data_IF_006884208611
#
_entry.id   IF_006884208611
#
_cell.length_a   1.000
_cell.length_b   1.000
_cell.length_c   1.000
_cell.angle_alpha   90.00
_cell.angle_beta   90.00
_cell.angle_gamma   90.00
#
_symmetry.space_group_name_H-M   'P 1'
#
loop_
_entity.id
_entity.type
_entity.pdbx_description
1 polymer ?
#
# COMPACT_ATOMS: atom_id res chain seq x y z
N UNK A 1 69.30 20.94 -19.66
CA UNK A 1 68.99 19.64 -19.42
C UNK A 1 67.50 20.63 -19.26
N UNK A 2 66.46 19.82 -19.90
CA UNK A 2 65.26 20.83 -20.06
C UNK A 2 64.76 19.61 -19.02
N UNK A 3 63.39 20.36 -17.66
CA UNK A 3 62.77 19.50 -17.43
C UNK A 3 61.64 20.09 -17.81
N UNK A 4 60.75 19.07 -18.74
CA UNK A 4 59.48 19.17 -18.82
C UNK A 4 58.37 18.83 -17.86
N UNK A 5 57.56 19.99 -17.91
CA UNK A 5 56.27 20.38 -17.21
C UNK A 5 55.09 19.51 -18.00
N UNK A 6 54.88 18.56 -17.14
CA UNK A 6 53.86 17.73 -17.47
C UNK A 6 51.73 18.21 -17.13
N UNK A 7 51.92 18.95 -17.81
CA UNK A 7 50.07 19.33 -17.36
C UNK A 7 49.70 18.23 -17.33
N UNK A 8 49.02 17.74 -15.98
CA UNK A 8 48.23 16.81 -15.76
C UNK A 8 46.89 17.58 -15.77
N UNK A 9 45.43 17.30 -17.12
CA UNK A 9 44.15 17.26 -17.13
C UNK A 9 43.73 17.12 -16.04
N UNK A 10 42.56 17.60 -15.13
CA UNK A 10 42.22 17.41 -13.86
C UNK A 10 40.77 17.08 -14.86
N UNK A 11 40.85 15.45 -14.87
CA UNK A 11 38.85 15.55 -15.35
C UNK A 11 38.15 16.00 -14.18
N UNK A 12 37.06 16.50 -14.46
CA UNK A 12 36.12 16.45 -13.37
C UNK A 12 35.02 15.96 -14.06
N UNK A 13 34.67 15.07 -12.80
CA UNK A 13 33.89 13.84 -13.69
C UNK A 13 32.64 14.55 -12.95
N UNK A 14 31.83 15.26 -13.77
CA UNK A 14 30.11 15.75 -13.47
C UNK A 14 29.68 13.78 -13.33
N UNK A 15 29.49 14.12 -12.46
CA UNK A 15 27.83 13.06 -12.00
C UNK A 15 26.96 13.56 -12.38
N UNK A 16 26.65 12.90 -13.50
CA UNK A 16 24.91 13.04 -13.76
C UNK A 16 24.04 12.61 -13.05
N UNK A 17 22.94 13.16 -12.48
CA UNK A 17 21.96 12.78 -11.35
C UNK A 17 21.62 11.83 -11.59
N UNK A 18 21.03 11.09 -10.41
CA UNK A 18 19.79 10.57 -10.65
C UNK A 18 18.67 10.50 -11.02
N UNK A 19 17.55 9.94 -11.95
CA UNK A 19 16.75 10.08 -12.79
C UNK A 19 15.37 10.88 -11.87
N UNK A 20 15.16 12.47 -12.67
CA UNK A 20 14.43 13.03 -12.17
C UNK A 20 13.47 12.83 -11.29
N UNK A 21 13.20 13.14 -10.07
CA UNK A 21 11.56 13.07 -9.92
C UNK A 21 10.37 12.95 -10.50
N UNK A 22 9.39 11.93 -10.34
CA UNK A 22 8.46 10.84 -11.91
C UNK A 22 7.26 11.59 -11.23
N UNK A 23 6.39 12.09 -11.83
CA UNK A 23 5.01 12.10 -10.83
C UNK A 23 4.29 10.93 -11.63
N UNK A 24 3.48 10.23 -10.69
CA UNK A 24 2.71 9.31 -11.11
C UNK A 24 1.57 9.63 -10.72
N UNK A 25 0.63 8.68 -12.02
CA UNK A 25 -0.78 9.00 -11.43
C UNK A 25 -1.08 7.40 -10.97
N UNK A 26 -1.45 7.43 -9.67
CA UNK A 26 -1.63 6.29 -9.43
C UNK A 26 -3.14 5.93 -9.01
N UNK A 27 -3.57 4.91 -9.20
CA UNK A 27 -5.70 4.59 -9.14
C UNK A 27 -5.54 2.97 -7.72
N UNK A 28 -6.07 3.11 -6.90
CA UNK A 28 -6.40 2.28 -6.02
C UNK A 28 -8.25 1.63 -5.80
N UNK A 29 -8.70 0.72 -7.10
CA UNK A 29 -10.06 0.83 -7.03
C UNK A 29 -10.52 -0.08 -6.23
N UNK A 30 -11.68 -0.25 -5.72
CA UNK A 30 -12.29 -1.50 -5.29
C UNK A 30 -13.37 -1.89 -6.53
N UNK A 31 -12.70 -3.13 -7.24
CA UNK A 31 -13.83 -3.75 -8.28
C UNK A 31 -14.46 -4.80 -8.24
N UNK A 32 -14.92 -5.29 -6.85
CA UNK A 32 -15.99 -6.03 -6.08
C UNK A 32 -17.39 -5.90 -6.51
N UNK A 33 -17.76 -6.98 -7.30
CA UNK A 33 -19.28 -6.95 -7.96
C UNK A 33 -20.19 -7.49 -6.45
N UNK A 34 -21.58 -7.48 -6.40
CA UNK A 34 -22.45 -7.85 -5.78
C UNK A 34 -22.14 -9.43 -5.36
N UNK A 35 -21.57 -10.38 -5.73
CA UNK A 35 -21.43 -11.84 -5.60
C UNK A 35 -20.04 -12.08 -5.21
N UNK A 36 -19.07 -11.13 -5.24
CA UNK A 36 -17.37 -11.24 -4.86
C UNK A 36 -17.34 -12.17 -3.71
N UNK A 37 -18.03 -11.48 -2.79
CA UNK A 37 -17.86 -12.57 -1.33
C UNK A 37 -18.83 -13.59 -0.95
N UNK A 38 -18.48 -15.24 -1.34
CA UNK A 38 -19.03 -16.25 -0.64
C UNK A 38 -19.86 -16.08 0.58
N UNK A 39 -20.81 -16.20 1.02
CA UNK A 39 -21.26 -16.08 2.10
C UNK A 39 -21.60 -17.54 3.26
N UNK A 40 -21.48 -17.89 4.46
CA UNK A 40 -21.64 -19.46 5.20
C UNK A 40 -22.97 -19.72 4.23
N UNK A 41 -23.78 -18.70 4.39
CA UNK A 41 -25.90 -19.29 4.22
C UNK A 41 -25.77 -19.48 2.81
N UNK A 42 -25.01 -19.82 2.34
CA UNK A 42 -24.74 -20.07 0.70
C UNK A 42 -25.01 -18.72 -0.23
N UNK A 43 -25.18 -17.50 0.11
CA UNK A 43 -24.94 -16.06 -0.42
C UNK A 43 -24.12 -15.52 -0.84
N UNK A 44 -24.00 -14.30 -1.37
CA UNK A 44 -22.82 -13.57 -1.96
C UNK A 44 -23.04 -12.39 -1.86
N UNK A 45 -22.12 -11.52 -1.28
CA UNK A 45 -22.12 -9.92 -1.28
C UNK A 45 -21.22 -9.69 -1.87
N UNK A 46 -20.94 -8.00 -1.98
CA UNK A 46 -20.06 -7.17 -2.35
C UNK A 46 -18.62 -6.79 -1.23
N UNK A 47 -17.18 -7.15 -1.95
CA UNK A 47 -16.64 -7.19 -0.81
C UNK A 47 -15.47 -5.57 -0.76
N UNK A 48 -16.43 -4.40 -0.59
CA UNK A 48 -15.80 -3.38 -0.42
C UNK A 48 -14.25 -3.35 0.59
N UNK A 49 -13.72 -1.97 -0.52
CA UNK A 49 -12.67 -1.85 0.48
C UNK A 49 -13.06 0.08 1.14
N UNK A 50 -12.38 0.20 2.67
CA UNK A 50 -12.73 1.21 2.68
C UNK A 50 -11.78 2.63 2.24
N UNK A 51 -12.02 3.98 2.59
CA UNK A 51 -11.26 4.72 1.92
C UNK A 51 -9.55 4.39 3.04
N UNK A 52 -8.42 5.12 2.48
CA UNK A 52 -7.33 4.31 3.07
C UNK A 52 -6.59 5.46 3.15
N UNK A 53 -4.43 5.19 3.95
CA UNK A 53 -3.58 5.86 3.44
C UNK A 53 -2.62 5.36 1.96
N UNK A 54 -2.19 6.59 2.24
CA UNK A 54 -1.05 5.63 0.89
C UNK A 54 0.28 6.59 1.53
N UNK A 55 1.64 5.71 1.40
CA UNK A 55 2.76 7.00 1.35
C UNK A 55 3.70 6.53 0.37
N UNK A 56 5.18 7.16 0.05
CA UNK A 56 6.10 7.02 -0.47
C UNK A 56 7.25 7.28 0.40
N UNK A 57 7.77 6.03 0.56
CA UNK A 57 8.92 5.63 1.45
C UNK A 57 10.20 5.55 0.77
N UNK A 58 11.54 5.31 1.58
CA UNK A 58 12.54 4.72 1.37
C UNK A 58 13.42 4.41 2.53
N UNK A 59 14.38 3.73 2.42
CA UNK A 59 15.12 3.21 3.67
C UNK A 59 14.39 2.15 4.10
N UNK A 60 13.80 2.05 5.59
CA UNK A 60 13.36 1.03 6.17
C UNK A 60 11.48 0.91 6.33
N UNK A 61 11.71 2.87 6.39
CA UNK A 61 10.11 3.14 6.32
C UNK A 61 8.84 1.86 5.71
N UNK A 62 8.06 1.91 6.45
CA UNK A 62 6.86 0.85 6.42
C UNK A 62 5.88 1.49 6.91
N UNK A 63 4.37 1.13 7.06
CA UNK A 63 3.31 1.14 7.70
C UNK A 63 3.15 0.29 8.51
N UNK A 64 3.52 -0.68 8.18
CA UNK A 64 3.26 -2.37 9.74
C UNK A 64 4.71 -3.14 9.32
N UNK A 65 5.17 -3.72 10.15
CA UNK A 65 6.01 -4.95 10.27
C UNK A 65 5.29 -6.13 10.59
N UNK A 66 5.52 -7.41 10.05
CA UNK A 66 4.80 -8.30 9.88
C UNK A 66 5.81 -9.06 11.04
N UNK A 67 4.56 -9.77 11.84
CA UNK A 67 4.80 -10.67 12.79
C UNK A 67 5.28 -9.91 13.77
N UNK A 68 5.05 -8.70 13.82
CA UNK A 68 4.72 -7.60 15.21
C UNK A 68 3.42 -7.73 15.77
N UNK A 69 2.93 -6.90 16.76
CA UNK A 69 1.22 -6.73 17.02
C UNK A 69 1.24 -5.22 16.53
N UNK A 70 -0.08 -5.69 16.31
CA UNK A 70 -0.25 -3.95 15.35
C UNK A 70 -0.62 -3.17 16.67
N UNK A 71 -0.05 -1.51 16.18
CA UNK A 71 -0.61 -0.73 17.41
C UNK A 71 -1.93 0.00 16.76
N UNK A 72 -2.55 0.19 17.73
CA UNK A 72 -3.59 0.97 18.04
C UNK A 72 -4.58 1.83 16.98
N UNK A 73 -3.20 2.75 15.89
CA UNK A 73 -3.82 3.35 14.00
C UNK A 73 -3.59 2.19 13.42
N UNK A 74 -2.93 0.96 13.61
CA UNK A 74 -3.24 -0.08 12.27
C UNK A 74 -4.63 -0.08 12.62
N UNK A 75 -5.06 -1.41 14.09
CA UNK A 75 -6.05 -1.35 14.33
C UNK A 75 -7.40 -0.85 14.03
N UNK A 76 -7.48 0.67 14.24
CA UNK A 76 -8.77 1.48 13.88
C UNK A 76 -8.53 2.03 12.59
N UNK A 77 -7.62 1.42 11.47
CA UNK A 77 -7.63 1.12 10.28
C UNK A 77 -8.63 0.01 9.77
N UNK A 78 -7.96 -1.18 10.16
CA UNK A 78 -7.94 -2.53 10.17
C UNK A 78 -9.56 -3.14 10.38
N UNK A 79 -10.05 -2.31 11.81
CA UNK A 79 -11.21 -3.00 12.24
C UNK A 79 -12.61 -1.53 11.52
N UNK A 80 -12.16 -1.00 11.51
CA UNK A 80 -13.20 0.51 11.52
C UNK A 80 -13.27 1.36 10.28
N UNK A 81 -11.61 0.88 9.55
CA UNK A 81 -11.53 1.62 8.46
C UNK A 81 -11.20 3.07 8.24
N UNK A 82 -10.72 3.31 9.91
CA UNK A 82 -9.98 5.09 10.39
C UNK A 82 -8.45 4.83 9.58
N UNK A 83 -8.24 4.96 8.45
CA UNK A 83 -6.72 5.51 8.07
C UNK A 83 -6.43 6.87 9.12
N UNK A 84 -6.81 7.43 9.81
CA UNK A 84 -6.30 8.74 9.89
C UNK A 84 -5.74 9.11 11.12
N UNK A 85 -5.68 8.20 12.31
CA UNK A 85 -4.22 7.58 13.30
C UNK A 85 -3.30 7.20 12.61
N UNK A 86 -3.32 6.28 11.62
CA UNK A 86 -2.05 6.10 11.01
C UNK A 86 -1.18 6.70 10.13
N UNK A 87 -2.01 7.78 9.52
CA UNK A 87 -1.69 8.82 8.61
C UNK A 87 -0.97 9.33 8.94
N UNK A 88 -1.23 10.21 10.94
CA UNK A 88 -0.85 10.54 11.73
C UNK A 88 0.47 10.17 12.47
N UNK A 89 0.16 9.13 12.59
CA UNK A 89 1.59 8.46 12.83
C UNK A 89 2.97 8.00 12.19
N UNK A 90 2.34 7.77 11.26
CA UNK A 90 3.90 7.73 9.83
C UNK A 90 4.19 9.00 9.22
N UNK A 91 3.70 9.98 9.27
CA UNK A 91 4.02 11.66 8.30
C UNK A 91 4.86 12.14 8.54
N UNK A 92 5.87 11.82 9.50
CA UNK A 92 6.77 12.41 10.05
C UNK A 92 8.16 11.03 10.63
N UNK A 93 7.65 10.17 10.47
CA UNK A 93 8.75 9.07 10.40
C UNK A 93 10.16 9.12 8.88
N UNK A 94 11.30 9.33 9.56
CA UNK A 94 11.96 8.72 8.65
C UNK A 94 12.03 7.93 7.42
N UNK A 95 12.44 8.58 6.79
CA UNK A 95 12.67 7.88 5.14
C UNK A 95 10.88 7.80 4.64
N UNK A 96 10.23 8.62 5.28
CA UNK A 96 8.63 8.60 4.62
C UNK A 96 9.01 9.69 3.89
N UNK A 97 8.47 10.40 2.40
CA UNK A 97 8.79 11.07 1.51
C UNK A 97 7.28 12.53 1.58
N UNK A 98 6.69 11.12 1.27
CA UNK A 98 5.16 12.10 1.49
C UNK A 98 3.77 10.78 1.65
N UNK A 99 2.75 11.00 2.75
CA UNK A 99 1.76 10.32 3.05
C UNK A 99 0.73 11.12 2.82
N UNK A 100 -0.46 10.56 2.38
CA UNK A 100 -1.94 10.69 2.41
C UNK A 100 -2.83 10.45 2.36
N UNK A 101 -3.88 10.49 2.37
CA UNK A 101 -5.10 10.13 2.16
C UNK A 101 -5.76 9.38 0.93
N UNK A 102 -6.28 8.20 0.48
CA UNK A 102 -6.95 8.62 -0.52
C UNK A 102 -8.53 7.74 -0.57
N UNK A 103 -9.05 7.78 -1.26
CA UNK A 103 -10.42 7.29 -1.67
C UNK A 103 -10.47 6.21 -2.95
N UNK A 104 -10.69 5.19 -2.68
CA UNK A 104 -11.10 4.30 -3.53
C UNK A 104 -11.25 4.89 -5.22
N UNK A 105 -11.08 4.69 -5.96
CA UNK A 105 -11.20 4.89 -7.52
C UNK A 105 -10.92 6.02 -7.82
N UNK A 106 -10.24 7.04 -7.09
CA UNK A 106 -10.21 8.44 -7.29
C UNK A 106 -8.26 8.24 -7.95
N UNK A 107 -8.15 9.12 -8.54
CA UNK A 107 -6.31 9.13 -9.53
C UNK A 107 -5.87 9.86 -8.23
N UNK A 108 -4.86 9.39 -7.65
CA UNK A 108 -3.61 10.33 -6.91
C UNK A 108 -3.01 10.80 -7.50
N UNK A 109 -1.88 11.53 -7.45
CA UNK A 109 -0.70 12.17 -7.96
C UNK A 109 0.49 12.40 -7.00
N UNK A 110 1.20 11.03 -7.28
CA UNK A 110 2.13 10.91 -6.39
C UNK A 110 3.58 11.24 -7.15
N UNK A 111 4.75 11.80 -6.09
CA UNK A 111 6.18 12.71 -6.78
C UNK A 111 7.08 10.92 -6.50
N UNK A 112 7.78 10.36 -7.11
CA UNK A 112 8.66 9.53 -6.26
C UNK A 112 9.96 9.45 -7.19
N UNK A 113 11.27 9.62 -6.74
CA UNK A 113 12.44 9.12 -7.13
C UNK A 113 12.89 7.74 -7.50
N UNK A 114 13.89 7.07 -7.80
CA UNK A 114 14.67 5.84 -8.22
C UNK A 114 15.08 5.76 -6.42
N UNK A 115 14.33 4.62 -6.42
CA UNK A 115 14.86 3.67 -4.83
C UNK A 115 13.82 4.00 -4.12
N UNK A 116 12.59 4.72 -4.27
CA UNK A 116 11.38 5.27 -3.38
C UNK A 116 10.16 4.19 -3.67
N UNK A 117 9.44 3.93 -2.67
CA UNK A 117 8.66 2.76 -2.80
C UNK A 117 7.22 3.41 -2.41
N UNK A 118 6.31 2.64 -3.32
CA UNK A 118 4.77 3.26 -2.68
C UNK A 118 4.30 1.75 -2.08
N UNK A 119 3.65 2.61 -0.74
CA UNK A 119 2.85 1.64 0.02
C UNK A 119 1.88 2.38 0.35
N UNK A 120 0.43 1.49 0.43
CA UNK A 120 -0.68 1.95 1.16
C UNK A 120 -1.59 0.90 1.90
N UNK A 121 -2.24 0.95 2.54
CA UNK A 121 -3.19 -0.01 3.65
C UNK A 121 -4.78 0.33 3.49
N UNK A 122 -5.72 0.07 3.85
CA UNK A 122 -7.38 0.19 3.26
C UNK A 122 -7.74 -1.04 3.82
N UNK A 123 -9.22 -1.14 4.86
CA UNK A 123 -9.62 -1.85 5.39
C UNK A 123 -10.37 -2.76 4.36
N UNK A 124 -10.83 -3.96 4.58
CA UNK A 124 -11.11 -5.45 3.86
C UNK A 124 -12.71 -4.80 4.79
N UNK A 125 -13.51 -4.33 4.27
CA UNK A 125 -14.40 -4.17 5.10
C UNK A 125 -15.72 -5.28 5.54
N UNK A 126 -15.66 -6.38 4.69
CA UNK A 126 -16.37 -7.67 5.09
C UNK A 126 -15.60 -8.83 6.12
N UNK A 127 -14.88 -7.96 7.49
CA UNK A 127 -13.96 -8.67 8.17
C UNK A 127 -13.99 -8.03 9.26
N UNK A 128 -13.36 -8.29 10.46
CA UNK A 128 -12.99 -8.12 11.72
C UNK A 128 -11.89 -6.71 11.70
N UNK A 129 -10.72 -7.34 11.13
CA UNK A 129 -9.37 -6.84 11.39
C UNK A 129 -8.52 -6.82 9.69
N UNK A 130 -8.72 -7.47 8.92
CA UNK A 130 -8.47 -7.55 7.96
C UNK A 130 -8.28 -6.62 6.87
N UNK A 131 -7.04 -6.08 6.39
CA UNK A 131 -7.10 -5.01 5.12
C UNK A 131 -6.23 -5.43 4.18
N UNK A 132 -6.52 -4.59 2.78
CA UNK A 132 -5.21 -4.64 1.95
C UNK A 132 -3.97 -3.96 1.99
N UNK A 133 -3.24 -3.75 1.42
CA UNK A 133 -1.84 -3.22 1.65
C UNK A 133 -1.15 -4.04 0.70
N UNK A 134 0.10 -3.16 0.01
CA UNK A 134 1.25 -3.55 -0.52
C UNK A 134 2.00 -4.60 0.34
N UNK A 135 2.97 -5.18 0.08
CA UNK A 135 4.22 -5.92 0.83
C UNK A 135 4.40 -5.14 1.61
N UNK A 136 5.03 -4.97 2.99
CA UNK A 136 5.77 -4.68 4.16
C UNK A 136 6.75 -3.71 3.76
N UNK A 137 7.36 -3.93 2.61
CA UNK A 137 8.44 -3.26 2.13
C UNK A 137 7.88 -1.96 0.99
N UNK A 138 6.80 -2.40 0.55
CA UNK A 138 6.27 -1.42 -0.53
C UNK A 138 6.65 -2.32 -2.28
N UNK A 139 6.31 -1.43 -3.20
CA UNK A 139 6.22 -1.18 -4.37
C UNK A 139 7.19 -0.38 -5.09
N UNK A 140 8.75 -0.85 -5.24
CA UNK A 140 9.47 0.02 -6.78
C UNK A 140 8.59 0.32 -7.61
N UNK A 141 8.71 1.95 -7.24
CA UNK A 141 8.33 2.68 -8.68
C UNK A 141 9.45 2.96 -9.63
N UNK A 142 10.13 2.27 -9.44
CA UNK A 142 11.19 2.36 -10.69
C UNK A 142 12.09 1.05 -10.94
N UNK A 143 12.57 0.44 -11.83
CA UNK A 143 13.72 -0.42 -12.76
C UNK A 143 14.83 0.23 -12.50
N UNK A 144 16.04 0.29 -11.84
CA UNK A 144 16.97 1.32 -12.27
C UNK A 144 16.56 2.62 -11.96
N UNK A 145 16.63 3.07 -13.26
CA UNK A 145 16.32 4.60 -13.12
C UNK A 145 15.09 4.73 -14.12
N UNK A 146 13.90 3.49 -14.92
CA UNK A 146 13.18 3.60 -16.06
C UNK A 146 12.06 3.68 -14.78
N UNK A 147 10.99 4.38 -14.98
CA UNK A 147 9.61 4.62 -14.13
C UNK A 147 8.86 3.27 -14.72
N UNK A 148 8.29 2.26 -13.66
CA UNK A 148 7.20 1.22 -14.00
C UNK A 148 5.82 2.14 -14.46
N UNK A 149 4.97 1.15 -15.16
CA UNK A 149 4.01 1.39 -15.49
C UNK A 149 3.38 0.26 -15.77
N UNK A 150 1.88 0.00 -15.37
CA UNK A 150 0.82 -0.71 -15.07
C UNK A 150 -0.25 -1.44 -14.35
N UNK A 151 -0.66 -2.56 -14.52
CA UNK A 151 -1.78 -3.43 -13.21
C UNK A 151 -0.84 -3.87 -12.51
N UNK A 152 -0.51 -3.50 -11.16
CA UNK A 152 0.56 -4.07 -9.95
C UNK A 152 -0.40 -4.71 -9.23
N UNK A 153 -2.14 -4.93 -8.93
CA UNK A 153 -2.88 -5.94 -8.59
C UNK A 153 -1.99 -6.83 -7.80
N UNK A 154 -1.08 -7.74 -8.50
CA UNK A 154 -0.07 -8.90 -7.73
C UNK A 154 0.60 -8.55 -7.10
N UNK A 155 0.76 -7.00 -6.30
CA UNK A 155 1.81 -6.76 -5.82
C UNK A 155 0.77 -6.39 -4.02
N UNK A 156 -0.74 -6.58 -4.03
CA UNK A 156 -1.67 -6.13 -3.10
C UNK A 156 -1.40 -7.69 -2.26
N UNK A 157 -1.87 -7.52 -1.24
CA UNK A 157 -2.04 -8.64 -0.28
C UNK A 157 -2.87 -8.24 0.70
N UNK A 158 -3.75 -9.40 0.99
CA UNK A 158 -4.82 -9.23 1.86
C UNK A 158 -4.25 -9.44 3.34
N UNK A 159 -3.87 -8.94 4.46
CA UNK A 159 -3.43 -8.55 5.79
C UNK A 159 -4.20 -9.25 6.61
N UNK A 160 -3.70 -9.99 7.48
CA UNK A 160 -4.65 -9.94 9.15
C UNK A 160 -3.64 -8.62 10.31
N UNK A 161 -4.59 -7.74 10.91
CA UNK A 161 -3.70 -7.19 12.17
C UNK A 161 -3.35 -7.81 13.16
N UNK A 162 -3.70 -8.87 13.24
CA UNK A 162 -4.40 -10.11 14.71
C UNK A 162 -4.69 -9.42 15.92
N UNK A 163 -5.74 -8.19 15.76
CA UNK A 163 -6.17 -7.49 16.95
C UNK A 163 -7.66 -7.93 17.25
N UNK A 164 -8.17 -8.13 16.46
CA UNK A 164 -9.50 -9.03 16.78
C UNK A 164 -9.42 -10.30 16.21
N UNK A 165 -10.29 -11.09 17.06
CA UNK A 165 -10.79 -12.54 16.70
C UNK A 165 -11.75 -12.36 15.64
N UNK A 166 -11.12 -13.22 14.65
CA UNK A 166 -11.82 -13.36 13.33
C UNK A 166 -12.99 -14.23 13.14
N UNK A 167 -14.33 -13.73 12.51
CA UNK A 167 -15.61 -14.21 12.12
C UNK A 167 -15.41 -14.00 10.63
N UNK A 168 -16.80 -15.03 10.26
CA UNK A 168 -16.97 -15.42 8.93
C UNK A 168 -17.03 -14.15 7.97
N UNK A 169 -16.43 -13.45 7.26
CA UNK A 169 -16.52 -12.45 6.18
C UNK A 169 -17.20 -12.32 5.47
N UNK A 170 -18.06 -11.18 6.01
CA UNK A 170 -19.57 -10.44 5.47
C UNK A 170 -20.14 -10.98 6.77
N UNK A 171 -20.20 -11.65 7.53
CA UNK A 171 -21.43 -12.18 8.53
C UNK A 171 -20.95 -12.27 9.89
N UNK A 172 -19.76 -12.08 10.27
CA UNK A 172 -19.19 -11.44 11.35
C UNK A 172 -20.50 -10.66 12.54
N UNK A 173 -20.74 -10.34 13.77
CA UNK A 173 -21.18 -9.72 14.04
C UNK A 173 -20.73 -8.49 14.67
N UNK A 174 -19.38 -8.65 14.70
CA UNK A 174 -18.65 -7.70 15.14
C UNK A 174 -17.35 -6.68 13.73
N UNK A 175 -17.72 -6.99 12.70
CA UNK A 175 -17.29 -6.66 11.57
C UNK A 175 -17.98 -5.20 11.36
N UNK A 176 -16.80 -3.78 10.86
CA UNK A 176 -17.51 -3.02 10.83
C UNK A 176 -18.88 -2.31 10.25
N UNK A 177 -19.27 -2.98 9.05
CA UNK A 177 -21.23 -3.01 8.72
C UNK A 177 -21.94 -3.55 9.44
N UNK A 178 -21.73 -4.13 10.71
CA UNK A 178 -22.79 -4.58 11.73
C UNK A 178 -22.91 -4.69 13.58
N UNK A 179 -21.05 -4.04 13.62
CA UNK A 179 -21.11 -3.60 15.36
C UNK A 179 -21.67 -2.56 15.72
N UNK A 180 -21.97 -2.53 16.48
CA UNK A 180 -22.48 -1.66 17.62
C UNK A 180 -21.66 -0.13 17.35
N UNK A 181 -20.55 -0.36 17.47
CA UNK A 181 -19.70 0.83 17.38
C UNK A 181 -18.05 0.97 16.83
N UNK A 182 -17.32 1.66 16.97
CA UNK A 182 -15.73 1.05 16.73
C UNK A 182 -15.32 0.04 17.60
N UNK A 183 -14.30 -0.67 17.65
CA UNK A 183 -13.64 -1.27 18.31
C UNK A 183 -14.07 -2.29 19.51
N UNK A 184 -15.27 -3.10 17.97
CA UNK A 184 -16.03 -4.10 19.33
C UNK A 184 -15.34 -5.48 18.40
N UNK A 185 -15.62 -5.95 20.16
CA UNK A 185 -15.62 -7.76 19.49
C UNK A 185 -14.11 -7.99 20.79
N UNK A 186 -13.63 -9.32 20.72
CA UNK A 186 -12.72 -9.90 21.42
C UNK A 186 -11.32 -9.78 20.75
N UNK A 187 -10.51 -9.30 21.49
CA UNK A 187 -9.05 -8.85 21.00
C UNK A 187 -8.17 -10.53 21.04
N UNK A 188 -7.48 -10.78 20.24
CA UNK A 188 -7.22 -11.82 19.61
C UNK A 188 -6.13 -12.40 20.28
N UNK A 189 -4.77 -11.12 20.20
CA UNK A 189 -3.78 -10.95 20.60
C UNK A 189 -2.70 -11.24 19.91
N UNK A 190 -3.01 -11.61 18.48
CA UNK A 190 -2.01 -11.61 17.21
C UNK A 190 -1.12 -10.80 17.21
N UNK A 191 -0.46 -10.95 15.79
CA UNK A 191 0.70 -9.90 15.01
C UNK A 191 0.26 -10.26 13.37
N UNK A 192 0.67 -9.07 12.98
CA UNK A 192 0.35 -8.67 11.56
C UNK A 192 0.85 -9.95 10.88
N UNK A 193 0.16 -10.41 9.76
CA UNK A 193 0.46 -11.91 9.06
C UNK A 193 -0.73 -11.40 8.01
N UNK A 194 -0.14 -12.06 6.58
CA UNK A 194 -0.84 -12.54 5.45
C UNK A 194 -2.24 -13.39 6.34
N UNK A 195 -3.22 -12.92 5.37
CA UNK A 195 -4.75 -13.78 6.22
C UNK A 195 -4.48 -14.98 5.81
N UNK A 196 -4.81 -15.87 7.04
CA UNK A 196 -4.76 -17.52 7.08
C UNK A 196 -5.12 -17.72 8.06
N UNK A 197 -6.53 -17.81 8.20
CA UNK A 197 -7.55 -17.47 9.43
C UNK A 197 -8.41 -19.06 9.25
N UNK A 198 -8.83 -19.59 7.86
CA UNK A 198 -9.30 -20.55 7.63
C UNK A 198 -10.78 -20.43 6.94
N UNK A 199 -10.72 -19.05 6.72
CA UNK A 199 -11.75 -18.74 6.21
C UNK A 199 -11.62 -18.64 4.64
N UNK A 200 -12.68 -18.09 3.66
CA UNK A 200 -12.32 -18.05 2.08
C UNK A 200 -12.66 -16.86 1.90
N UNK A 201 -11.80 -16.39 1.47
CA UNK A 201 -11.65 -14.86 0.85
C UNK A 201 -11.56 -15.54 -0.81
N UNK A 202 -12.15 -14.05 -1.64
CA UNK A 202 -12.50 -13.85 -2.69
C UNK A 202 -10.80 -13.26 -3.39
N UNK A 203 -10.26 -13.46 -4.65
CA UNK A 203 -9.34 -13.37 -4.99
C UNK A 203 -9.03 -11.65 -5.07
N UNK A 204 -7.90 -11.52 -4.89
CA UNK A 204 -7.69 -10.01 -4.67
C UNK A 204 -7.71 -9.56 -5.67
N UNK A 205 -7.91 -9.95 -7.36
CA UNK A 205 -8.26 -9.56 -7.88
C UNK A 205 -9.48 -9.25 -8.70
N UNK A 206 -10.51 -9.70 -7.84
CA UNK A 206 -11.32 -9.82 -7.73
C UNK A 206 -12.17 -8.84 -7.00
N UNK A 207 -11.46 -8.10 -6.03
CA UNK A 207 -11.89 -7.22 -5.00
C UNK A 207 -11.24 -5.61 -5.04
N UNK A 208 -9.96 -5.37 -5.58
CA UNK A 208 -8.98 -4.24 -5.66
C UNK A 208 -8.54 -4.56 -6.92
N UNK A 209 -8.04 -3.16 -7.68
CA UNK A 209 -7.14 -3.32 -8.80
C UNK A 209 -6.67 -1.77 -8.60
N UNK A 210 -4.97 -2.39 -8.24
CA UNK A 210 -4.05 -1.00 -8.43
C UNK A 210 -3.64 -0.84 -9.47
N UNK A 211 -3.27 0.16 -10.31
CA UNK A 211 -2.85 0.99 -11.34
C UNK A 211 -1.61 2.11 -11.06
N UNK A 212 -0.36 1.76 -11.99
CA UNK A 212 0.30 3.01 -12.14
C UNK A 212 0.61 3.46 -12.97
N UNK A 213 0.39 4.58 -13.21
CA UNK A 213 1.15 5.20 -14.65
C UNK A 213 2.32 6.63 -14.40
N UNK A 214 3.03 6.50 -14.91
CA UNK A 214 4.19 7.55 -14.99
C UNK A 214 3.77 8.93 -15.93
N UNK A 215 3.73 9.87 -15.62
CA UNK A 215 2.79 11.22 -16.05
C UNK A 215 4.38 12.05 -17.07
N UNK A 216 4.54 12.27 -17.82
CA UNK A 216 5.07 13.06 -18.60
C UNK A 216 6.34 12.31 -19.25
N UNK A 217 6.27 10.97 -19.60
CA UNK A 217 7.81 10.68 -20.10
C UNK A 217 7.16 10.38 -21.89
N UNK A 218 7.82 11.95 -22.46
CA UNK A 218 7.81 12.08 -23.86
C UNK A 218 8.35 10.66 -24.07
N UNK A 219 8.02 9.35 -24.84
CA UNK A 219 8.30 8.71 -25.68
C UNK A 219 9.75 8.90 -26.51
N UNK A 220 10.93 8.67 -26.04
CA UNK A 220 12.00 8.39 -27.15
C UNK A 220 12.02 8.09 -28.03
N UNK A 221 11.34 8.95 -29.33
CA UNK A 221 11.17 8.47 -30.64
C UNK A 221 12.60 8.34 -30.70
N UNK A 222 13.03 7.19 -31.29
CA UNK A 222 14.13 6.77 -31.72
C UNK A 222 14.42 7.66 -33.36
N UNK A 223 15.76 8.60 -33.26
CA UNK A 223 15.95 9.33 -34.26
C UNK A 223 16.98 7.93 -35.20
#
# INVERSE_FOLDING_TARGET
>A
MTLAVATGAIAFATKVQAADATAFSITIRNVSGAITLALPDGKATSAPIAPGLYAVVRGDAKLFTPNEAAGHSLESLAEDGDAAALLAAIKYIDGVVTADMFAPGLPLTVKAQPGDRFVFASMFVQSNDKFVATDSNGIDLFEGQDSIAGDLTSKVVLWDAGTEKDEAPGAGPNQAPRQAGPNTGPDERGVVRAADDGFTYPAISDVIQLTVLPRGVKSKSGS
#
